data_IF_825917308854
#
_entry.id   IF_825917308854
#
_cell.length_a   1.000
_cell.length_b   1.000
_cell.length_c   1.000
_cell.angle_alpha   90.00
_cell.angle_beta   90.00
_cell.angle_gamma   90.00
#
_symmetry.space_group_name_H-M   'P 1'
#
loop_
_entity.id
_entity.type
_entity.pdbx_description
1 polymer ?
#
# COMPACT_ATOMS: atom_id res chain seq x y z
N UNK A 1 -9.77 -20.27 -5.50
CA UNK A 1 -8.81 -19.09 -6.40
C UNK A 1 -8.16 -18.77 -5.02
N UNK A 2 -6.71 -18.21 -5.21
CA UNK A 2 -5.39 -18.27 -4.48
C UNK A 2 -5.24 -16.73 -4.94
N UNK A 3 -4.87 -15.91 -3.86
CA UNK A 3 -5.30 -14.14 -3.90
C UNK A 3 -4.18 -13.99 -2.81
N UNK A 4 -2.96 -12.93 -3.56
CA UNK A 4 -1.83 -12.68 -2.42
C UNK A 4 -3.31 -10.74 -1.94
N UNK A 5 -2.39 -10.54 -0.46
CA UNK A 5 -3.05 -9.21 -0.12
C UNK A 5 -1.78 -8.39 0.69
N UNK A 6 -1.46 -7.44 0.21
CA UNK A 6 -0.79 -6.88 0.27
C UNK A 6 -1.14 -5.75 1.33
N UNK A 7 -0.67 -5.22 2.17
CA UNK A 7 -0.70 -3.56 2.83
C UNK A 7 0.30 -2.96 3.76
N UNK A 8 0.76 -1.76 4.10
CA UNK A 8 1.63 -1.16 5.05
C UNK A 8 1.24 0.16 5.42
N UNK A 9 1.42 -0.17 6.69
CA UNK A 9 0.74 0.76 7.53
C UNK A 9 1.00 2.03 7.75
N UNK A 10 0.33 3.36 8.07
CA UNK A 10 0.99 4.59 8.31
C UNK A 10 2.33 4.46 9.64
N UNK A 11 2.62 3.36 10.20
CA UNK A 11 3.78 2.98 10.91
C UNK A 11 5.13 2.82 9.94
N UNK A 12 4.62 2.55 8.74
CA UNK A 12 6.30 2.41 7.68
C UNK A 12 7.03 1.52 8.88
N UNK A 13 6.61 0.56 9.67
CA UNK A 13 7.69 -0.57 10.25
C UNK A 13 7.07 -1.82 9.30
N UNK A 14 6.90 -2.10 8.29
CA UNK A 14 6.92 -2.95 6.96
C UNK A 14 5.93 -3.47 6.16
N UNK A 15 5.96 -4.48 5.33
CA UNK A 15 4.60 -4.61 4.58
C UNK A 15 4.02 -6.17 4.90
N UNK A 16 3.03 -6.26 5.14
CA UNK A 16 2.32 -7.06 5.39
C UNK A 16 1.63 -7.99 4.51
N UNK A 17 1.89 -9.14 4.29
CA UNK A 17 1.69 -9.83 2.64
C UNK A 17 1.22 -11.41 3.37
N UNK A 18 -0.16 -11.26 3.02
CA UNK A 18 -0.97 -12.62 2.92
C UNK A 18 -1.58 -13.12 1.73
N UNK A 19 -1.44 -15.10 1.67
CA UNK A 19 -1.57 -15.78 0.62
C UNK A 19 -2.99 -16.60 0.80
N UNK A 20 -4.08 -16.22 0.69
CA UNK A 20 -5.37 -16.55 0.52
C UNK A 20 -5.56 -17.53 -0.40
N UNK A 21 -6.43 -18.72 -0.11
CA UNK A 21 -7.32 -19.48 -0.66
C UNK A 21 -8.93 -19.16 -0.33
N UNK A 22 -8.72 -19.21 -1.48
CA UNK A 22 -11.08 -18.81 -1.49
C UNK A 22 -11.48 -19.82 -2.21
N UNK A 23 -12.33 -19.63 -1.83
CA UNK A 23 -14.01 -20.91 -2.22
C UNK A 23 -14.66 -20.29 -1.86
N UNK A 24 -15.94 -20.75 -2.67
CA UNK A 24 -17.55 -20.27 -2.15
C UNK A 24 -17.88 -19.57 -3.49
N UNK A 25 -19.19 -19.15 -3.50
CA UNK A 25 -19.34 -18.02 -4.24
C UNK A 25 -20.48 -17.35 -3.38
N UNK A 26 -21.07 -15.98 -3.52
CA UNK A 26 -22.14 -14.79 -2.73
C UNK A 26 -21.91 -14.74 -1.56
N UNK A 27 -23.01 -15.53 -0.65
CA UNK A 27 -22.36 -14.81 0.85
C UNK A 27 -21.47 -16.33 1.77
N UNK A 28 -21.52 -17.44 0.76
CA UNK A 28 -20.87 -18.84 1.15
C UNK A 28 -19.14 -18.67 1.06
N UNK A 29 -18.22 -17.46 0.45
CA UNK A 29 -17.06 -17.29 0.14
C UNK A 29 -16.27 -17.79 1.49
N UNK A 30 -15.35 -18.52 1.27
CA UNK A 30 -14.64 -18.82 2.80
C UNK A 30 -13.19 -18.45 2.00
N UNK A 31 -12.02 -18.03 3.23
CA UNK A 31 -11.29 -17.56 2.84
C UNK A 31 -10.24 -18.32 3.65
N UNK A 32 -9.28 -18.87 3.09
CA UNK A 32 -8.47 -19.79 4.05
C UNK A 32 -6.94 -18.91 4.31
N UNK A 33 -6.21 -18.72 5.22
CA UNK A 33 -4.95 -18.15 5.52
C UNK A 33 -3.86 -19.48 4.50
N UNK A 34 -3.41 -19.26 3.74
CA UNK A 34 -2.26 -20.26 3.96
C UNK A 34 -0.77 -19.79 4.04
N UNK A 35 -0.19 -18.61 4.01
CA UNK A 35 0.58 -18.18 4.86
C UNK A 35 0.70 -16.58 5.09
N UNK A 36 1.53 -16.19 5.95
CA UNK A 36 1.02 -14.67 6.34
C UNK A 36 2.58 -14.37 6.80
N UNK A 37 3.24 -13.21 6.20
CA UNK A 37 4.41 -12.80 6.74
C UNK A 37 4.29 -11.07 6.58
N UNK A 38 5.13 -10.83 7.44
CA UNK A 38 5.71 -8.98 7.50
C UNK A 38 6.98 -8.76 7.25
N UNK A 39 7.25 -8.29 5.80
CA UNK A 39 8.79 -7.72 5.61
C UNK A 39 9.24 -6.22 6.12
N UNK A 40 9.97 -6.27 6.79
CA UNK A 40 10.62 -5.11 7.40
C UNK A 40 11.07 -3.82 6.11
N UNK A 41 10.54 -2.57 6.08
CA UNK A 41 11.16 -2.13 5.11
C UNK A 41 13.03 -2.26 5.41
N UNK A 42 13.91 -1.67 4.07
CA UNK A 42 15.32 -1.43 4.62
C UNK A 42 15.17 0.17 4.91
N UNK A 43 16.46 0.17 6.14
CA UNK A 43 16.41 1.05 6.92
C UNK A 43 16.36 3.14 6.50
N UNK A 44 16.95 3.23 5.47
CA UNK A 44 17.50 3.84 4.40
C UNK A 44 15.84 4.32 3.39
N UNK A 45 15.05 3.23 3.02
CA UNK A 45 13.94 3.49 2.22
C UNK A 45 12.69 3.98 3.48
N UNK A 46 12.76 3.16 4.73
CA UNK A 46 12.39 3.85 6.03
C UNK A 46 12.06 5.03 6.14
N UNK A 47 13.52 5.65 6.16
CA UNK A 47 13.49 7.05 6.59
C UNK A 47 13.18 7.91 5.73
N UNK A 48 13.55 7.64 4.26
CA UNK A 48 13.10 8.25 3.33
C UNK A 48 11.77 8.53 2.84
N UNK A 49 10.14 7.37 3.36
CA UNK A 49 8.83 7.52 3.66
C UNK A 49 8.28 8.20 5.08
N UNK A 50 9.24 8.38 5.82
CA UNK A 50 9.28 9.03 6.99
C UNK A 50 9.49 10.96 6.78
N UNK A 51 10.76 11.01 6.17
CA UNK A 51 10.71 12.25 5.94
C UNK A 51 9.42 13.03 4.83
N UNK A 52 9.34 12.14 3.96
CA UNK A 52 7.81 12.61 3.20
C UNK A 52 6.74 13.14 4.21
N UNK A 53 6.63 11.93 4.82
CA UNK A 53 5.16 11.84 5.73
C UNK A 53 5.15 12.93 7.07
N UNK A 54 6.92 13.17 6.97
CA UNK A 54 6.97 14.66 7.89
C UNK A 54 6.75 16.05 7.07
N UNK A 55 6.63 15.78 5.96
CA UNK A 55 6.14 16.97 4.87
C UNK A 55 7.66 17.98 4.21
N UNK A 56 8.86 17.15 4.46
CA UNK A 56 9.87 17.28 3.96
C UNK A 56 10.22 17.62 2.34
N UNK A 57 9.95 18.42 1.85
CA UNK A 57 9.89 18.55 -0.10
C UNK A 57 10.54 17.97 -0.72
N UNK A 58 9.60 17.16 -1.56
CA UNK A 58 10.61 16.63 -2.29
C UNK A 58 10.52 16.91 -3.76
N UNK A 59 11.19 16.90 -4.78
CA UNK A 59 11.18 17.05 -6.25
C UNK A 59 10.26 15.72 -6.52
N UNK A 60 9.53 15.91 -8.06
CA UNK A 60 8.90 15.00 -8.64
C UNK A 60 9.67 13.97 -8.94
N UNK A 61 10.81 13.96 -9.66
CA UNK A 61 11.94 12.88 -10.03
C UNK A 61 11.59 11.53 -8.45
N UNK A 62 12.69 12.41 -7.60
CA UNK A 62 12.23 11.64 -6.43
C UNK A 62 11.12 11.16 -5.72
N UNK A 63 9.87 11.76 -5.82
CA UNK A 63 8.56 11.45 -5.66
C UNK A 63 8.86 9.67 -6.51
N UNK A 64 9.11 10.03 -8.10
CA UNK A 64 8.61 8.63 -8.52
C UNK A 64 10.15 7.07 -8.04
N UNK A 65 10.60 7.90 -8.08
CA UNK A 65 11.83 6.99 -7.51
C UNK A 65 11.32 6.65 -6.19
N UNK A 66 10.78 7.20 -5.32
CA UNK A 66 10.05 6.83 -3.86
C UNK A 66 8.96 5.39 -4.10
N UNK A 67 8.54 5.54 -4.77
CA UNK A 67 7.36 5.54 -5.24
C UNK A 67 7.77 3.78 -6.09
N UNK A 68 8.62 4.09 -6.79
CA UNK A 68 9.09 2.64 -7.23
C UNK A 68 9.88 1.60 -6.40
N UNK A 69 10.50 2.19 -6.04
CA UNK A 69 11.30 1.42 -4.19
C UNK A 69 10.65 0.93 -3.40
N UNK A 70 9.31 1.33 -3.07
CA UNK A 70 8.48 0.90 -2.65
C UNK A 70 7.76 -0.26 -3.51
N UNK A 71 7.11 0.50 -4.20
CA UNK A 71 6.70 -1.32 -5.26
C UNK A 71 7.36 -2.07 -5.04
N UNK A 72 8.82 -1.98 -5.74
CA UNK A 72 9.88 -3.48 -5.45
C UNK A 72 9.86 -3.78 -4.34
N UNK A 73 9.79 -3.52 -2.90
CA UNK A 73 9.56 -3.55 -1.80
C UNK A 73 8.21 -4.71 -1.93
N UNK A 74 6.77 -4.08 -2.22
CA UNK A 74 6.06 -4.62 -2.39
C UNK A 74 5.72 -5.99 -3.11
N UNK A 75 6.63 -5.93 -4.52
CA UNK A 75 6.56 -7.16 -5.47
C UNK A 75 7.54 -8.31 -4.60
N UNK A 76 8.49 -7.71 -3.82
CA UNK A 76 9.29 -8.76 -3.16
C UNK A 76 8.60 -9.51 -1.66
N UNK A 77 7.86 -8.76 -1.25
CA UNK A 77 6.68 -9.27 0.04
C UNK A 77 5.90 -10.68 -1.05
N UNK A 78 5.12 -10.14 -2.16
CA UNK A 78 4.34 -10.85 -2.99
C UNK A 78 5.15 -12.08 -3.09
N UNK A 79 6.65 -12.24 -3.40
CA UNK A 79 7.39 -13.45 -3.74
C UNK A 79 7.68 -14.38 -2.44
N UNK A 80 7.71 -13.56 -1.49
CA UNK A 80 8.56 -13.90 -0.31
C UNK A 80 7.12 -15.41 0.53
N UNK A 81 5.78 -14.19 0.86
CA UNK A 81 4.91 -14.88 0.78
C UNK A 81 4.04 -16.11 0.15
N UNK A 82 4.38 -16.02 -1.00
CA UNK A 82 4.37 -17.06 -2.31
C UNK A 82 5.06 -17.96 -2.06
N UNK A 83 6.16 -17.89 -1.47
CA UNK A 83 7.23 -19.45 -1.91
C UNK A 83 6.99 -20.45 -1.08
N UNK A 84 6.95 -21.59 -1.31
CA UNK A 84 6.51 -22.69 -1.20
C UNK A 84 5.27 -23.36 -1.64
N UNK A 85 4.27 -22.07 -1.92
CA UNK A 85 2.98 -22.74 -2.84
C UNK A 85 3.04 -22.11 -4.39
N UNK A 86 1.23 -22.74 -5.07
CA UNK A 86 1.51 -22.60 -6.52
C UNK A 86 1.30 -21.07 -6.49
N UNK A 87 1.44 -20.76 -8.04
CA UNK A 87 1.04 -19.44 -8.21
C UNK A 87 -0.27 -18.70 -7.85
N UNK A 88 -0.24 -17.33 -7.04
CA UNK A 88 -1.68 -16.58 -6.90
C UNK A 88 -2.59 -16.47 -8.23
N UNK A 89 -3.72 -15.99 -8.70
CA UNK A 89 -4.47 -15.94 -9.26
C UNK A 89 -4.71 -14.28 -9.64
N UNK A 90 -4.89 -13.28 -8.30
CA UNK A 90 -4.73 -12.22 -8.21
C UNK A 90 -3.34 -11.55 -7.20
N UNK A 91 -3.35 -10.31 -6.70
CA UNK A 91 -2.74 -9.96 -6.05
C UNK A 91 -3.70 -8.39 -5.49
N UNK A 92 -4.15 -8.08 -4.60
CA UNK A 92 -4.94 -7.26 -4.00
C UNK A 92 -3.62 -6.13 -3.15
N UNK A 93 -3.46 -5.09 -3.68
CA UNK A 93 -2.12 -4.14 -2.95
C UNK A 93 -3.04 -2.83 -2.61
N UNK A 94 -3.00 -2.85 -1.26
CA UNK A 94 -3.62 -1.35 -0.69
C UNK A 94 -3.07 -0.47 -0.62
N UNK A 95 -1.12 -0.86 -1.31
CA UNK A 95 -0.02 0.13 -1.02
C UNK A 95 0.39 0.53 0.66
N UNK A 96 1.03 1.77 0.23
CA UNK A 96 1.78 3.04 1.61
C UNK A 96 1.13 4.00 1.27
N UNK A 97 0.10 4.83 2.01
CA UNK A 97 -0.31 5.94 2.29
C UNK A 97 0.92 6.64 3.01
N UNK A 98 1.33 7.66 1.95
CA UNK A 98 2.36 9.16 2.19
C UNK A 98 1.55 10.33 2.41
N UNK A 99 0.32 10.35 1.96
CA UNK A 99 -0.12 11.64 2.29
C UNK A 99 -1.65 11.08 2.42
N UNK A 100 -2.45 11.56 3.39
CA UNK A 100 -3.57 11.22 3.94
C UNK A 100 -4.29 12.98 4.38
N UNK A 101 -5.12 13.28 3.12
CA UNK A 101 -5.72 14.22 3.43
C UNK A 101 -7.21 14.14 3.93
N UNK A 102 -8.07 14.25 5.20
CA UNK A 102 -9.01 13.74 5.72
C UNK A 102 -10.18 14.88 5.00
N UNK A 103 -11.46 14.35 4.19
CA UNK A 103 -12.38 15.44 4.19
C UNK A 103 -13.07 16.09 5.75
N UNK A 104 -12.00 17.18 5.44
CA UNK A 104 -12.37 18.23 7.15
C UNK A 104 -11.46 18.92 7.69
N UNK A 105 -10.97 20.09 7.10
CA UNK A 105 -10.69 21.56 7.82
C UNK A 105 -11.09 22.80 6.48
N UNK A 106 -11.99 23.00 6.87
CA UNK A 106 -12.66 23.87 5.65
C UNK A 106 -11.22 25.04 5.54
N UNK A 107 -11.25 25.15 4.12
CA UNK A 107 -10.26 26.52 3.65
C UNK A 107 -11.37 27.94 3.96
N UNK A 108 -11.59 28.37 4.60
CA UNK A 108 -12.28 29.50 4.88
C UNK A 108 -11.69 30.66 3.98
N UNK A 109 -11.88 30.68 2.31
CA UNK A 109 -11.37 31.28 1.86
C UNK A 109 -12.65 31.76 0.60
N UNK A 110 -13.00 33.07 1.06
CA UNK A 110 -13.87 33.89 0.41
C UNK A 110 -13.47 33.51 -1.03
N UNK A 111 -13.72 32.56 -1.81
CA UNK A 111 -14.13 32.19 -3.67
C UNK A 111 -14.79 31.22 -4.01
N UNK A 112 -15.64 31.41 -4.93
CA UNK A 112 -16.30 30.05 -5.79
C UNK A 112 -15.89 28.65 -5.48
N UNK A 113 -16.76 27.96 -5.29
CA UNK A 113 -16.65 26.61 -4.86
C UNK A 113 -16.22 25.34 -5.91
N UNK A 114 -15.00 24.94 -5.42
CA UNK A 114 -14.85 23.53 -5.86
C UNK A 114 -14.60 22.64 -4.24
N UNK A 115 -15.81 21.95 -4.58
CA UNK A 115 -15.56 20.65 -3.78
C UNK A 115 -14.48 20.16 -3.70
N UNK A 116 -13.20 20.61 -3.36
CA UNK A 116 -12.13 19.41 -3.44
C UNK A 116 -12.07 17.99 -2.84
N UNK A 117 -12.61 16.59 -3.89
CA UNK A 117 -12.38 15.39 -3.05
C UNK A 117 -11.80 15.69 -2.24
N UNK A 118 -11.13 14.46 -1.29
CA UNK A 118 -9.77 14.32 -0.36
C UNK A 118 -9.08 13.27 -1.58
N UNK A 119 -8.07 13.80 -1.68
CA UNK A 119 -6.73 12.93 -2.34
C UNK A 119 -5.84 12.78 -1.11
N UNK A 120 -6.30 11.32 -1.12
CA UNK A 120 -6.01 10.15 -0.34
C UNK A 120 -4.89 9.39 -1.68
N UNK A 121 -3.34 10.11 -1.54
CA UNK A 121 -2.76 8.97 -2.21
C UNK A 121 -2.12 8.28 -1.93
N UNK A 122 -2.82 7.06 -1.59
CA UNK A 122 -2.53 5.44 -1.75
C UNK A 122 -1.78 5.45 -2.74
N UNK A 123 -0.53 4.93 -2.63
CA UNK A 123 0.22 4.13 -3.89
C UNK A 123 0.04 2.87 -4.35
N UNK A 124 -1.20 2.44 -4.78
CA UNK A 124 -1.08 1.55 -5.70
C UNK A 124 0.02 0.94 -6.37
N UNK A 125 0.80 -0.02 -5.83
CA UNK A 125 1.37 -0.32 -6.94
C UNK A 125 0.70 -1.12 -7.43
N UNK A 126 0.89 -1.39 -8.79
CA UNK A 126 -0.12 -2.12 -9.37
C UNK A 126 1.13 -3.34 -9.80
N UNK A 127 1.11 -4.60 -9.01
CA UNK A 127 1.82 -5.52 -8.75
C UNK A 127 0.75 -6.20 -10.18
#
# INVERSE_FOLDING_TARGET
>A
MRIIGLISGTSVDGIDAALLETDGTGWEIRATLLNGLTVPYPAELRSRILAVCAGVPLSMEALAQLDDAIAHQFAQAARQVQAGHPPADLIGSHGQTVFHRPPGLGIRGQGSGVRGDGVTECWSSGV
#
